data_IF_537345785817
#
_entry.id   IF_537345785817
#
_cell.length_a   1.000
_cell.length_b   1.000
_cell.length_c   1.000
_cell.angle_alpha   90.00
_cell.angle_beta   90.00
_cell.angle_gamma   90.00
#
_symmetry.space_group_name_H-M   'P 1'
#
loop_
_entity.id
_entity.type
_entity.pdbx_description
1 polymer ?
#
# COMPACT_ATOMS: atom_id res chain seq x y z
N UNK A 1 16.17 10.51 1.05
CA UNK A 1 15.22 10.61 1.56
C UNK A 1 14.52 9.75 0.27
N UNK A 2 13.94 8.03 0.16
CA UNK A 2 13.36 8.20 -1.03
C UNK A 2 11.52 7.54 -0.51
N UNK A 3 11.07 8.42 -1.64
CA UNK A 3 9.30 8.25 -1.41
C UNK A 3 9.07 7.21 -2.52
N UNK A 4 8.39 6.23 -1.71
CA UNK A 4 7.41 5.08 -2.29
C UNK A 4 5.99 5.41 -2.49
N UNK A 5 5.22 4.91 -3.51
CA UNK A 5 3.75 4.84 -3.18
C UNK A 5 3.83 3.45 -2.77
N UNK A 6 2.68 3.66 -1.74
CA UNK A 6 2.18 2.63 -0.48
C UNK A 6 1.19 1.97 -0.54
N UNK A 7 0.80 1.04 -0.54
CA UNK A 7 -0.72 0.70 -0.66
C UNK A 7 -1.18 1.14 0.87
N UNK A 8 -2.33 1.86 1.40
CA UNK A 8 -2.73 2.16 2.53
C UNK A 8 -3.24 0.93 2.90
N UNK A 9 -3.72 -0.41 2.53
CA UNK A 9 -4.13 -1.71 3.57
C UNK A 9 -3.28 -2.16 3.75
N UNK A 10 -1.81 -2.72 2.96
CA UNK A 10 -0.83 -3.49 3.61
C UNK A 10 0.37 -3.24 3.75
N UNK A 11 0.56 -1.71 2.96
CA UNK A 11 1.86 -1.17 3.02
C UNK A 11 2.74 -1.81 2.17
N UNK A 12 2.57 -2.37 1.17
CA UNK A 12 2.88 -3.00 -0.41
C UNK A 12 3.28 -1.46 -1.08
N UNK A 13 4.69 -1.97 -1.61
CA UNK A 13 4.98 -0.91 -2.51
C UNK A 13 4.80 -1.28 -3.78
N UNK A 14 4.69 -2.63 -3.93
CA UNK A 14 4.10 -3.31 -5.15
C UNK A 14 2.82 -2.70 -5.83
N UNK A 15 2.58 -2.07 -6.51
CA UNK A 15 1.52 -1.05 -7.07
C UNK A 15 1.84 -0.77 -8.06
N UNK A 16 0.33 -1.46 -9.14
CA UNK A 16 0.56 -1.52 -10.86
C UNK A 16 -0.44 -0.14 -10.99
N UNK A 17 -0.35 0.66 -12.29
CA UNK A 17 -1.16 1.58 -12.69
C UNK A 17 -1.79 0.63 -13.57
N UNK A 18 -3.31 0.83 -12.98
CA UNK A 18 -4.52 0.25 -14.14
C UNK A 18 -4.71 0.85 -15.11
N UNK A 19 -4.96 1.99 -15.40
CA UNK A 19 -5.58 2.25 -16.46
C UNK A 19 -5.04 4.07 -16.86
N UNK A 20 -4.70 4.41 -18.10
CA UNK A 20 -3.65 5.76 -18.09
C UNK A 20 -5.10 7.01 -18.03
N UNK A 21 -6.50 6.65 -18.09
CA UNK A 21 -7.40 7.59 -18.15
C UNK A 21 -7.77 8.21 -16.87
N UNK A 22 -7.44 6.86 -15.59
CA UNK A 22 -7.70 7.10 -14.08
C UNK A 22 -6.62 6.86 -13.08
N UNK A 23 -5.85 8.28 -13.33
CA UNK A 23 -4.70 8.59 -12.71
C UNK A 23 -4.39 8.76 -11.29
N UNK A 24 -5.92 7.89 -10.81
CA UNK A 24 -6.04 7.97 -9.54
C UNK A 24 -6.31 6.58 -8.65
N UNK A 25 -6.09 6.06 -9.67
CA UNK A 25 -6.26 3.90 -9.54
C UNK A 25 -4.91 3.65 -9.82
N UNK A 26 -4.67 2.89 -8.71
CA UNK A 26 -3.75 1.87 -8.32
C UNK A 26 -4.13 0.48 -8.02
N UNK A 27 -3.67 -0.70 -8.35
CA UNK A 27 -4.18 -1.61 -8.13
C UNK A 27 -2.58 -2.29 -7.04
N UNK A 28 -2.91 -2.80 -5.82
CA UNK A 28 -1.96 -3.84 -4.87
C UNK A 28 -1.85 -5.02 -5.64
N UNK A 29 -0.76 -5.44 -5.73
CA UNK A 29 -0.56 -6.52 -5.98
C UNK A 29 -0.36 -7.90 -5.24
N UNK A 30 -0.36 -7.39 -3.88
CA UNK A 30 0.13 -8.07 -2.58
C UNK A 30 -1.47 -8.65 -2.13
N UNK A 31 -2.54 -7.40 -1.85
CA UNK A 31 -3.25 -7.25 -1.05
C UNK A 31 -4.91 -7.46 -2.06
N UNK A 32 -4.75 -7.09 -3.37
CA UNK A 32 -6.11 -6.97 -4.39
C UNK A 32 -6.39 -5.46 -4.34
N UNK A 33 -6.08 -4.66 -3.52
CA UNK A 33 -6.66 -2.92 -3.39
C UNK A 33 -6.96 -2.05 -4.15
N UNK A 34 -7.80 -1.91 -4.73
CA UNK A 34 -7.92 -1.02 -5.72
C UNK A 34 -7.88 0.32 -5.65
N UNK A 35 -7.27 1.53 -5.77
CA UNK A 35 -7.55 2.53 -5.21
C UNK A 35 -6.71 3.56 -5.32
N UNK A 36 -6.36 4.92 -4.72
CA UNK A 36 -5.77 5.70 -4.07
C UNK A 36 -4.60 5.16 -3.39
N UNK A 37 -3.14 5.89 -3.83
CA UNK A 37 -1.94 5.10 -2.88
C UNK A 37 -1.64 6.49 -1.88
N UNK A 38 -0.59 6.00 -0.90
CA UNK A 38 0.23 6.90 -0.35
C UNK A 38 1.29 7.35 -0.51
N UNK A 39 1.76 8.12 -0.02
CA UNK A 39 3.64 8.48 -0.83
C UNK A 39 3.94 8.66 1.02
N UNK A 40 5.18 8.09 1.09
CA UNK A 40 5.70 7.58 2.41
C UNK A 40 7.37 6.97 2.28
N UNK A 41 8.19 7.62 3.31
CA UNK A 41 9.25 7.14 3.11
C UNK A 41 9.32 5.50 3.72
N UNK A 42 10.85 5.00 3.75
CA UNK A 42 10.66 3.67 4.15
C UNK A 42 10.67 3.13 5.35
N UNK A 43 10.39 4.17 6.61
CA UNK A 43 9.98 4.06 7.61
C UNK A 43 8.72 3.90 8.14
N UNK A 44 7.94 4.57 7.01
CA UNK A 44 6.66 4.76 7.06
C UNK A 44 5.74 3.26 6.57
N UNK A 45 6.67 3.02 5.55
CA UNK A 45 6.20 1.35 4.87
C UNK A 45 6.59 0.23 6.42
N UNK A 46 7.15 0.83 6.85
CA UNK A 46 7.33 -0.49 7.77
C UNK A 46 6.56 -0.39 8.42
N UNK A 47 5.87 0.61 9.39
CA UNK A 47 4.85 0.96 10.34
C UNK A 47 3.66 0.11 9.76
N UNK A 48 3.45 0.44 8.80
CA UNK A 48 1.99 0.31 8.11
C UNK A 48 1.67 -0.98 7.83
N UNK A 49 3.22 -1.72 7.25
CA UNK A 49 3.58 -3.18 7.34
C UNK A 49 2.83 -3.90 8.73
N UNK A 50 3.51 -3.60 9.67
CA UNK A 50 3.41 -4.06 11.07
C UNK A 50 2.06 -4.17 11.94
N UNK A 51 1.67 -2.48 11.73
CA UNK A 51 0.05 -2.32 12.32
C UNK A 51 -0.83 -3.41 11.10
N UNK A 52 -0.53 -3.30 9.51
CA UNK A 52 -1.40 -4.52 9.48
C UNK A 52 -1.48 -6.03 9.70
N UNK A 53 0.04 -6.04 9.83
CA UNK A 53 0.28 -8.11 10.30
C UNK A 53 -0.30 -7.90 11.77
N UNK A 54 -0.20 -7.00 12.54
CA UNK A 54 -1.11 -6.79 14.16
C UNK A 54 -2.94 -6.74 13.55
N UNK A 55 -2.99 -6.15 12.81
CA UNK A 55 -4.57 -6.33 12.75
C UNK A 55 -5.09 -8.00 12.18
N UNK A 56 -3.94 -8.15 11.53
CA UNK A 56 -4.46 -9.88 11.15
C UNK A 56 -3.84 -10.64 12.36
N UNK A 57 -3.46 -10.06 13.59
CA UNK A 57 -3.55 -11.31 14.23
C UNK A 57 -4.43 -11.19 15.41
N UNK A 58 -5.80 -10.50 15.16
CA UNK A 58 -6.43 -10.19 16.15
C UNK A 58 -7.67 -10.77 16.07
N UNK A 59 -8.32 -11.10 14.55
CA UNK A 59 -9.03 -11.65 13.83
C UNK A 59 -8.90 -13.23 14.31
N UNK A 60 -8.00 -13.84 14.79
CA UNK A 60 -7.86 -15.65 15.27
C UNK A 60 -8.00 -15.88 16.54
#
# INVERSE_FOLDING_TARGET
MKMHKICPRCGSTNIDWIIPQNWSQCVCKDCDYTGPVIEGNDEFVEEIREAYKESLKDEE
#
